data_IF_274084336252
#
_entry.id   IF_274084336252
#
_cell.length_a   1.000
_cell.length_b   1.000
_cell.length_c   1.000
_cell.angle_alpha   90.00
_cell.angle_beta   90.00
_cell.angle_gamma   90.00
#
_symmetry.space_group_name_H-M   'P 1'
#
loop_
_entity.id
_entity.type
_entity.pdbx_description
1 polymer ?
#
# COMPACT_ATOMS: atom_id res chain seq x y z
N UNK A 1 -14.72 44.73 -25.46
CA UNK A 1 -13.39 44.14 -24.46
C UNK A 1 -13.83 42.86 -23.43
N UNK A 2 -13.51 41.79 -23.76
CA UNK A 2 -14.26 40.10 -22.97
C UNK A 2 -13.41 40.29 -21.43
N UNK A 3 -13.97 41.10 -19.98
CA UNK A 3 -13.28 40.63 -18.92
C UNK A 3 -13.28 39.25 -18.59
N UNK A 4 -12.47 38.37 -18.82
CA UNK A 4 -12.83 37.06 -18.33
C UNK A 4 -12.48 37.19 -16.74
N UNK A 5 -13.67 37.14 -16.13
CA UNK A 5 -14.22 37.10 -14.86
C UNK A 5 -13.29 35.85 -14.02
N UNK A 6 -11.88 35.52 -13.72
CA UNK A 6 -11.14 34.78 -13.10
C UNK A 6 -12.20 34.08 -12.18
N UNK A 7 -12.64 32.70 -12.09
CA UNK A 7 -13.35 32.23 -10.82
C UNK A 7 -12.44 32.02 -9.85
N UNK A 8 -12.83 32.28 -8.59
CA UNK A 8 -11.34 32.78 -7.64
C UNK A 8 -12.30 30.68 -6.98
N UNK A 9 -11.01 30.25 -6.49
CA UNK A 9 -11.32 29.44 -5.37
C UNK A 9 -11.82 28.18 -5.06
N UNK A 10 -12.22 27.63 -6.34
CA UNK A 10 -12.25 26.04 -6.28
C UNK A 10 -10.70 25.19 -5.79
N UNK A 11 -10.85 25.25 -4.29
CA UNK A 11 -9.70 24.61 -3.45
C UNK A 11 -9.64 23.41 -3.87
N UNK A 12 -9.24 22.33 -4.74
CA UNK A 12 -9.35 20.99 -5.53
C UNK A 12 -8.07 20.65 -4.47
N UNK A 13 -7.61 19.38 -3.91
CA UNK A 13 -6.55 18.80 -3.79
C UNK A 13 -6.19 17.76 -4.99
N UNK A 14 -5.00 17.94 -5.97
CA UNK A 14 -4.68 17.01 -6.49
C UNK A 14 -3.93 16.08 -5.87
N UNK A 15 -3.74 14.83 -6.19
CA UNK A 15 -2.78 13.86 -5.89
C UNK A 15 -1.36 14.00 -6.54
N UNK A 16 -0.13 14.17 -6.15
CA UNK A 16 0.94 13.84 -6.84
C UNK A 16 1.95 12.45 -6.17
N UNK A 17 2.10 11.78 -6.92
CA UNK A 17 3.31 10.57 -6.50
C UNK A 17 4.57 10.41 -6.76
N UNK A 18 5.18 10.84 -5.65
CA UNK A 18 6.69 11.06 -5.75
C UNK A 18 7.79 9.88 -5.55
N UNK A 19 8.69 9.30 -5.48
CA UNK A 19 9.73 8.38 -4.90
C UNK A 19 10.60 9.52 -3.64
N UNK A 20 10.57 8.75 -2.56
CA UNK A 20 11.31 9.34 -1.22
C UNK A 20 13.04 9.05 -1.96
N UNK A 21 14.28 9.50 -1.12
CA UNK A 21 15.44 9.77 -1.05
C UNK A 21 15.62 7.53 -0.96
N UNK A 22 14.57 7.34 0.03
CA UNK A 22 15.40 5.42 0.34
C UNK A 22 14.27 4.57 -0.82
N UNK A 23 13.79 5.22 -1.98
CA UNK A 23 13.20 4.57 -3.06
C UNK A 23 11.24 3.95 -2.76
N UNK A 24 11.10 4.28 -2.22
CA UNK A 24 10.02 4.15 -1.55
C UNK A 24 8.33 5.60 -2.23
N UNK A 25 7.77 4.73 -2.95
CA UNK A 25 6.27 5.92 -3.22
C UNK A 25 5.79 6.02 -2.64
N UNK A 26 5.57 7.49 -2.36
CA UNK A 26 4.94 8.32 -1.17
C UNK A 26 3.63 9.03 -2.30
N UNK A 27 2.60 9.22 -1.57
CA UNK A 27 1.55 10.45 -2.23
C UNK A 27 1.03 11.13 -1.21
N UNK A 28 0.99 12.40 -1.49
CA UNK A 28 0.84 13.55 -1.38
C UNK A 28 -0.49 14.24 -2.19
N UNK A 29 -1.16 14.97 -1.23
CA UNK A 29 -2.37 16.38 -1.31
C UNK A 29 -1.38 16.89 -1.59
N UNK A 30 -1.76 18.04 -2.80
CA UNK A 30 -1.19 19.20 -2.89
C UNK A 30 -1.86 19.97 -3.22
N UNK A 31 -2.67 21.40 -2.76
CA UNK A 31 -3.27 22.07 -3.82
C UNK A 31 -3.42 22.50 -4.91
N UNK A 32 -3.81 22.34 -6.46
CA UNK A 32 -4.06 22.21 -7.78
C UNK A 32 -3.20 23.61 -7.90
N UNK A 33 -3.28 24.70 -7.59
CA UNK A 33 -1.92 25.91 -8.01
C UNK A 33 -0.36 25.64 -7.24
N UNK A 34 0.01 24.65 -6.05
CA UNK A 34 1.39 23.86 -6.34
C UNK A 34 2.35 23.72 -7.21
N UNK A 35 2.93 23.58 -7.20
CA UNK A 35 4.14 23.19 -8.28
C UNK A 35 4.24 21.54 -7.36
N UNK A 36 4.64 20.54 -8.19
CA UNK A 36 4.68 19.30 -7.83
C UNK A 36 6.18 19.07 -7.11
N UNK A 37 6.86 19.72 -7.09
CA UNK A 37 7.89 20.03 -6.32
C UNK A 37 8.04 20.20 -5.29
N UNK A 38 6.83 20.83 -4.48
CA UNK A 38 6.24 20.43 -3.56
C UNK A 38 5.42 19.36 -2.57
N UNK A 39 5.54 18.41 -3.37
CA UNK A 39 4.97 17.19 -2.80
C UNK A 39 5.87 16.70 -1.81
N UNK A 40 6.80 17.23 -1.51
CA UNK A 40 7.85 16.55 -0.10
C UNK A 40 7.23 17.10 1.22
N UNK A 41 6.21 18.43 0.68
CA UNK A 41 5.77 19.17 1.87
C UNK A 41 4.20 19.64 2.30
N UNK A 42 3.34 19.09 1.07
CA UNK A 42 1.67 18.49 1.38
C UNK A 42 1.40 17.65 2.07
N UNK A 43 0.44 17.71 2.29
CA UNK A 43 -0.48 16.16 3.19
C UNK A 43 -0.04 14.83 2.70
N UNK A 44 0.35 14.32 3.55
CA UNK A 44 1.03 12.54 3.50
C UNK A 44 -0.42 11.85 3.60
N UNK A 45 -0.64 11.12 2.23
CA UNK A 45 -2.33 10.08 2.51
C UNK A 45 -1.34 9.56 1.68
N UNK A 46 -1.01 7.78 2.64
CA UNK A 46 -0.39 6.58 2.11
C UNK A 46 -0.81 5.65 2.75
N UNK A 47 0.15 4.31 2.26
CA UNK A 47 0.00 2.75 3.15
C UNK A 47 0.12 3.31 4.71
N UNK A 48 -0.27 2.04 5.50
CA UNK A 48 -0.02 2.20 7.34
C UNK A 48 1.24 1.47 7.13
N UNK A 49 1.96 2.20 8.04
CA UNK A 49 3.49 1.79 8.41
C UNK A 49 3.66 0.22 8.56
N UNK A 50 3.89 -0.15 7.59
CA UNK A 50 4.19 -1.82 7.29
C UNK A 50 5.29 -2.38 8.91
N UNK A 51 5.96 -1.84 9.18
CA UNK A 51 6.69 -1.70 10.54
C UNK A 51 5.45 -2.97 11.49
N UNK A 52 4.28 -2.57 11.70
CA UNK A 52 3.31 -3.31 12.37
C UNK A 52 2.97 -4.57 12.20
N UNK A 53 3.54 -4.64 11.09
CA UNK A 53 3.20 -6.20 10.61
C UNK A 53 2.84 -7.31 11.50
N UNK A 54 2.36 -7.88 11.83
CA UNK A 54 2.89 -9.40 12.61
C UNK A 54 3.31 -10.63 11.51
N UNK A 55 4.39 -10.15 11.39
CA UNK A 55 5.49 -11.29 10.23
C UNK A 55 5.66 -12.44 10.62
N UNK A 56 5.76 -12.85 12.36
CA UNK A 56 6.35 -13.96 12.54
C UNK A 56 4.65 -14.80 12.57
N UNK A 57 3.68 -14.52 13.19
CA UNK A 57 2.14 -14.87 12.61
C UNK A 57 2.11 -15.42 11.47
N UNK A 58 2.93 -14.26 10.30
CA UNK A 58 2.74 -14.51 9.17
C UNK A 58 3.15 -15.77 8.53
N UNK A 59 4.37 -15.75 8.84
CA UNK A 59 5.39 -17.07 8.74
C UNK A 59 4.92 -18.44 9.29
N UNK A 60 4.21 -18.42 10.26
CA UNK A 60 3.77 -19.72 10.67
C UNK A 60 2.56 -20.24 10.26
N UNK A 61 1.78 -19.14 9.76
CA UNK A 61 0.29 -19.76 8.67
C UNK A 61 0.65 -20.08 7.64
N UNK A 62 1.94 -19.42 6.63
CA UNK A 62 2.26 -19.75 5.79
C UNK A 62 2.66 -21.20 5.58
N UNK A 63 3.82 -21.58 6.74
CA UNK A 63 4.58 -22.97 6.53
C UNK A 63 2.91 -23.91 6.80
N UNK A 64 1.82 -23.38 7.92
CA UNK A 64 0.98 -24.44 8.08
C UNK A 64 0.21 -24.83 6.23
N UNK A 65 0.32 -23.92 6.05
CA UNK A 65 -0.91 -24.06 4.55
C UNK A 65 0.16 -24.41 3.64
N UNK A 66 1.29 -24.65 3.53
CA UNK A 66 2.62 -25.22 2.92
C UNK A 66 2.50 -27.04 2.97
N UNK A 67 2.06 -27.14 4.87
CA UNK A 67 2.08 -28.54 4.95
C UNK A 67 0.84 -28.77 4.31
N UNK A 68 -0.14 -28.13 4.70
CA UNK A 68 -1.40 -28.24 4.72
C UNK A 68 -1.71 -28.93 2.67
N UNK A 69 -1.00 -28.52 1.97
CA UNK A 69 -1.39 -28.58 0.70
C UNK A 69 -0.49 -29.63 0.04
N UNK A 70 0.82 -30.20 1.02
CA UNK A 70 1.39 -31.24 0.74
C UNK A 70 2.76 -30.37 -0.61
N UNK A 71 3.04 -28.75 -0.15
CA UNK A 71 4.13 -28.57 -0.82
C UNK A 71 5.63 -28.71 0.27
N UNK A 72 6.16 -29.68 0.12
CA UNK A 72 7.32 -30.01 0.95
C UNK A 72 8.82 -30.15 0.07
N UNK A 73 8.78 -29.99 -0.85
CA UNK A 73 9.93 -30.19 -1.84
C UNK A 73 9.69 -28.98 -3.10
N UNK A 74 11.25 -28.46 -3.61
CA UNK A 74 11.08 -27.69 -4.56
C UNK A 74 10.45 -28.47 -6.02
N UNK A 75 10.39 -29.59 -6.06
CA UNK A 75 9.79 -30.40 -6.95
C UNK A 75 8.11 -30.21 -6.40
N UNK A 76 7.70 -30.23 -5.74
CA UNK A 76 6.04 -29.71 -5.28
C UNK A 76 5.74 -28.36 -6.04
N UNK A 77 6.85 -27.72 -5.75
CA UNK A 77 6.71 -26.33 -6.32
C UNK A 77 6.40 -26.14 -7.90
N UNK A 78 7.11 -26.62 -8.77
CA UNK A 78 7.20 -26.93 -9.98
C UNK A 78 5.57 -27.16 -10.61
N UNK A 79 5.10 -28.37 -9.85
CA UNK A 79 3.36 -28.80 -10.26
C UNK A 79 2.53 -27.64 -10.38
N UNK A 80 2.04 -27.98 -11.65
CA UNK A 80 0.86 -26.87 -11.72
C UNK A 80 -0.35 -26.81 -10.51
N UNK A 81 -0.88 -25.88 -10.39
CA UNK A 81 -1.77 -25.52 -9.27
C UNK A 81 -1.55 -25.67 -8.11
N UNK A 82 -0.42 -25.47 -7.94
CA UNK A 82 -0.06 -26.00 -6.40
C UNK A 82 -0.96 -24.99 -5.13
N UNK A 83 -1.31 -23.65 -6.04
CA UNK A 83 -1.76 -22.90 -5.14
C UNK A 83 -0.92 -22.04 -4.41
N UNK A 84 0.27 -22.57 -4.31
CA UNK A 84 1.56 -21.73 -3.59
C UNK A 84 1.21 -20.09 -3.52
N UNK A 85 0.90 -19.26 -4.23
CA UNK A 85 0.55 -18.36 -4.35
C UNK A 85 -0.35 -17.48 -3.67
N UNK A 86 -1.67 -18.67 -3.24
CA UNK A 86 -2.62 -18.35 -2.42
C UNK A 86 -1.76 -18.78 -0.83
N UNK A 87 -1.06 -19.55 -0.61
CA UNK A 87 -0.72 -20.19 0.61
C UNK A 87 0.26 -18.73 1.23
N UNK A 88 0.90 -18.17 0.19
CA UNK A 88 1.98 -17.25 0.67
C UNK A 88 1.45 -16.07 0.73
N UNK A 89 0.20 -15.51 -0.09
CA UNK A 89 -0.35 -14.27 -0.11
C UNK A 89 -1.18 -13.98 0.93
N UNK A 90 -2.10 -15.21 1.31
CA UNK A 90 -3.26 -15.00 2.20
C UNK A 90 -2.95 -14.99 3.71
N UNK A 91 -2.10 -15.51 4.29
CA UNK A 91 -1.64 -14.75 5.35
C UNK A 91 -0.86 -13.21 5.84
N UNK A 92 -0.30 -13.05 4.64
CA UNK A 92 0.27 -11.47 4.42
C UNK A 92 -1.08 -10.74 4.26
N UNK A 93 -2.00 -10.60 3.56
CA UNK A 93 -2.89 -10.05 2.88
C UNK A 93 -4.03 -9.51 4.03
N UNK A 94 -4.16 -10.70 5.05
CA UNK A 94 -5.24 -10.76 6.13
C UNK A 94 -4.54 -10.07 7.27
N UNK A 95 -3.38 -9.87 7.08
CA UNK A 95 -2.69 -8.75 8.29
C UNK A 95 -2.24 -7.39 7.82
N UNK A 96 -2.14 -7.46 6.39
CA UNK A 96 -2.66 -6.19 5.43
C UNK A 96 -3.19 -5.20 6.08
N UNK A 97 -4.79 -5.76 5.61
CA UNK A 97 -5.84 -5.48 5.95
C UNK A 97 -6.59 -5.36 7.16
N UNK A 98 -5.65 -5.83 8.20
CA UNK A 98 -6.11 -5.81 9.74
C UNK A 98 -5.04 -4.44 10.25
N UNK A 99 -3.79 -3.88 9.26
CA UNK A 99 -3.18 -2.77 9.72
C UNK A 99 -3.91 -1.62 8.97
N UNK A 100 -4.79 -1.70 8.00
CA UNK A 100 -5.32 -0.52 7.43
C UNK A 100 -6.60 -0.48 8.09
N UNK A 101 -7.48 -1.30 8.62
CA UNK A 101 -8.15 -1.02 9.41
C UNK A 101 -8.09 -0.67 10.99
N UNK A 102 -7.13 -1.03 11.69
CA UNK A 102 -6.40 -0.37 12.76
C UNK A 102 -6.18 1.48 12.45
N UNK A 103 -5.32 1.55 11.46
CA UNK A 103 -5.28 2.99 11.13
C UNK A 103 -6.67 3.81 11.02
N UNK A 104 -7.64 3.43 10.19
CA UNK A 104 -8.69 4.06 10.12
C UNK A 104 -9.74 4.22 11.54
N UNK A 105 -9.75 3.40 12.54
CA UNK A 105 -9.91 3.71 13.90
C UNK A 105 -8.94 4.83 14.68
N UNK A 106 -7.95 5.11 14.34
CA UNK A 106 -7.01 5.70 15.10
C UNK A 106 -7.59 7.63 14.71
N UNK A 107 -8.40 8.08 13.98
CA UNK A 107 -8.79 8.90 13.30
C UNK A 107 -10.04 9.24 14.07
#
# INVERSE_FOLDING_TARGET
QVRKKKREGSCYLKRVIYTDKDGFKSVTLLRDGDADEAAASGIPVGPPDLHGLDIEGAFKEINNMLVDRNILTFKDLQRPNTGLASAVAKPIMKRLIQLYKNEEYKE
#
